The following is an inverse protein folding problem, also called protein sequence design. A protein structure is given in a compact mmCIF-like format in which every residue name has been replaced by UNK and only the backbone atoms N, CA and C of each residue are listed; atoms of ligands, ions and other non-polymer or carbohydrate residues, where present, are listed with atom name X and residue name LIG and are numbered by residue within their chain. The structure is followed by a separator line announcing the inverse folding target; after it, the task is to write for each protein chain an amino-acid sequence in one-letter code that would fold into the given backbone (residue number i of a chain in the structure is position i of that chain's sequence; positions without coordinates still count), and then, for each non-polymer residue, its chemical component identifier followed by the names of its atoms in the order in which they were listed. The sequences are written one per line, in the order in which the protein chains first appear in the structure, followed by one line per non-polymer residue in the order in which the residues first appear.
data_IF_986939748305
#
_entry.id   IF_986939748305
#
_cell.length_a   1.000
_cell.length_b   1.000
_cell.length_c   1.000
_cell.angle_alpha   90.00
_cell.angle_beta   90.00
_cell.angle_gamma   90.00
#
_symmetry.space_group_name_H-M   'P 1'
#
loop_
_entity.id
_entity.type
_entity.pdbx_description
1 polymer ?
#
# COMPACT_ATOMS: atom_id res chain seq x y z
N UNK A 1 -12.54 -0.05 18.27
CA UNK A 1 -11.34 -1.68 18.43
C UNK A 1 -9.94 -0.78 18.15
N UNK A 2 -9.12 -1.21 19.03
CA UNK A 2 -7.50 -1.28 18.18
C UNK A 2 -7.69 -1.93 17.33
N UNK A 3 -6.95 -1.13 16.19
CA UNK A 3 -6.74 -1.97 15.01
C UNK A 3 -5.44 -2.60 14.92
N UNK A 4 -5.29 -4.02 14.96
CA UNK A 4 -4.58 -4.89 15.11
C UNK A 4 -3.72 -4.51 13.68
N UNK A 5 -2.61 -5.27 13.90
CA UNK A 5 -1.78 -5.37 12.49
C UNK A 5 -1.85 -6.05 11.40
N UNK A 6 -2.86 -7.33 11.71
CA UNK A 6 -3.61 -8.26 10.73
C UNK A 6 -4.12 -7.15 10.23
N UNK A 7 -5.81 -6.41 11.03
CA UNK A 7 -6.43 -5.60 9.96
C UNK A 7 -6.11 -4.50 9.49
N UNK A 8 -4.48 -3.99 10.03
CA UNK A 8 -3.56 -3.04 9.16
C UNK A 8 -3.35 -3.40 7.61
N UNK A 9 -2.50 -4.71 7.88
CA UNK A 9 -2.26 -5.68 6.88
C UNK A 9 -3.64 -5.63 5.50
N UNK A 10 -4.91 -6.10 5.93
CA UNK A 10 -6.03 -6.54 5.31
C UNK A 10 -6.23 -4.50 4.65
N UNK A 11 -6.42 -4.25 5.14
CA UNK A 11 -6.79 -2.97 4.77
C UNK A 11 -6.24 -2.29 3.57
N UNK A 12 -4.62 -2.66 4.04
CA UNK A 12 -3.59 -1.89 3.27
C UNK A 12 -3.69 -2.77 1.85
N UNK A 13 -4.17 -3.87 2.20
CA UNK A 13 -4.01 -4.51 0.47
C UNK A 13 -5.49 -4.49 -0.05
N UNK A 14 -6.56 -3.77 0.49
CA UNK A 14 -8.24 -4.10 -0.09
C UNK A 14 -7.70 -3.04 -0.88
N UNK A 15 -7.15 -1.57 -0.44
CA UNK A 15 -6.21 0.07 -0.90
C UNK A 15 -5.73 -0.40 -2.21
N UNK A 16 -5.01 -1.12 -2.10
CA UNK A 16 -4.34 -1.69 -3.28
C UNK A 16 -4.62 -2.82 -4.73
N UNK A 17 -5.87 -3.37 -4.04
CA UNK A 17 -6.62 -4.06 -5.05
C UNK A 17 -7.38 -2.97 -5.55
N UNK A 18 -7.97 -2.04 -5.26
CA UNK A 18 -9.37 -1.33 -5.55
C UNK A 18 -8.16 -0.83 -6.51
N UNK A 19 -6.87 0.29 -6.51
CA UNK A 19 -6.26 0.79 -7.05
C UNK A 19 -5.99 -0.28 -8.49
N UNK A 20 -5.47 -1.43 -7.86
CA UNK A 20 -4.93 -2.38 -9.51
C UNK A 20 -6.67 -2.78 -10.04
N UNK A 21 -8.15 -3.09 -9.45
CA UNK A 21 -8.77 -3.28 -10.33
C UNK A 21 -9.79 -1.93 -10.74
N UNK A 22 -9.35 -1.05 -10.54
CA UNK A 22 -10.51 0.15 -11.00
C UNK A 22 -9.33 1.08 -11.84
N UNK A 23 -8.43 1.08 -11.83
CA UNK A 23 -7.29 1.43 -12.36
C UNK A 23 -7.26 3.37 -12.05
N UNK A 24 -7.70 3.29 -10.87
CA UNK A 24 -7.90 4.98 -10.66
C UNK A 24 -8.16 4.91 -8.64
N UNK A 25 -8.57 5.76 -8.00
CA UNK A 25 -8.26 6.13 -7.00
C UNK A 25 -8.17 7.46 -6.26
N UNK A 26 -7.93 7.67 -5.20
CA UNK A 26 -8.46 9.29 -4.43
C UNK A 26 -6.93 9.36 -3.89
N UNK A 27 -6.46 10.86 -3.50
CA UNK A 27 -5.70 11.58 -2.88
C UNK A 27 -5.47 10.94 -0.99
N UNK A 28 -7.04 11.00 -0.77
CA UNK A 28 -7.80 10.17 0.73
C UNK A 28 -7.11 8.71 0.65
N UNK A 29 -6.91 8.22 -0.36
CA UNK A 29 -6.27 6.47 -0.34
C UNK A 29 -5.01 6.54 -0.11
N UNK A 30 -4.39 7.55 -0.95
CA UNK A 30 -3.09 7.45 -0.63
C UNK A 30 -2.12 8.06 0.20
N UNK A 31 -3.19 8.61 1.15
CA UNK A 31 -2.75 8.75 2.70
C UNK A 31 -3.44 7.89 3.79
N UNK A 32 -4.13 7.37 3.47
CA UNK A 32 -4.70 5.60 4.21
C UNK A 32 -3.59 5.16 3.90
N UNK A 33 -2.98 4.86 3.06
CA UNK A 33 -1.56 4.25 2.56
C UNK A 33 0.04 4.29 3.77
N UNK A 34 -0.36 5.99 3.74
CA UNK A 34 0.76 6.37 4.32
C UNK A 34 0.83 5.66 5.48
N UNK A 35 -0.24 6.40 6.69
CA UNK A 35 -1.08 6.19 7.94
C UNK A 35 -0.83 4.37 8.02
N UNK A 36 -1.31 4.08 7.32
CA UNK A 36 -0.75 2.35 7.28
C UNK A 36 0.02 1.48 7.47
N UNK A 37 1.14 2.29 6.49
CA UNK A 37 2.96 1.80 6.14
C UNK A 37 3.60 2.42 7.00
N UNK A 38 3.41 3.40 7.69
CA UNK A 38 4.17 4.34 8.75
C UNK A 38 3.76 3.25 9.82
N UNK A 39 2.36 2.97 10.35
CA UNK A 39 2.03 2.45 11.58
C UNK A 39 2.61 0.83 11.75
N UNK A 40 2.98 -0.28 10.71
CA UNK A 40 3.17 -1.17 10.03
C UNK A 40 4.73 -1.24 10.35
N UNK A 41 5.46 -0.15 9.69
CA UNK A 41 6.86 -0.17 9.79
C UNK A 41 7.57 -0.45 11.51
N UNK A 42 6.06 0.85 12.21
CA UNK A 42 6.68 1.17 13.93
C UNK A 42 6.56 -0.04 14.55
N UNK A 43 6.08 -1.38 13.86
CA UNK A 43 5.92 -2.88 14.81
C UNK A 43 7.70 -3.37 14.18
N UNK A 44 8.17 -4.17 15.45
CA UNK A 44 9.43 -4.48 15.39
C UNK A 44 9.40 -5.86 14.80
N UNK A 45 8.29 -6.45 14.90
CA UNK A 45 7.89 -8.33 14.30
C UNK A 45 7.57 -8.07 13.18
N UNK A 46 8.16 -7.43 12.24
CA UNK A 46 7.37 -7.56 10.50
C UNK A 46 9.23 -7.53 10.04
N UNK A 47 9.33 -8.72 9.29
CA UNK A 47 10.70 -9.10 8.35
C UNK A 47 11.09 -7.87 7.39
N UNK A 48 12.70 -8.00 7.28
CA UNK A 48 13.70 -7.21 6.38
C UNK A 48 12.70 -7.14 5.25
N UNK A 49 12.01 -8.35 4.49
CA UNK A 49 11.41 -8.45 3.14
C UNK A 49 10.35 -7.91 3.47
N UNK A 50 9.45 -8.01 4.57
CA UNK A 50 7.79 -7.11 4.43
C UNK A 50 8.37 -5.75 4.62
N UNK A 51 9.37 -5.05 5.77
CA UNK A 51 9.85 -3.73 5.38
C UNK A 51 10.20 -3.11 4.25
N UNK A 52 10.80 -4.37 3.48
CA UNK A 52 11.63 -3.34 2.04
C UNK A 52 9.73 -2.77 0.99
N UNK A 53 8.82 -4.36 1.09
CA UNK A 53 7.77 -3.79 -0.24
C UNK A 53 7.15 -2.81 1.03
N UNK A 54 6.94 -2.44 2.72
CA UNK A 54 6.43 -2.03 2.65
C UNK A 54 6.81 -0.35 2.48
N UNK A 55 7.85 0.17 2.06
CA UNK A 55 8.83 1.05 1.58
C UNK A 55 8.61 1.55 0.39
N UNK A 56 8.36 0.57 -0.95
CA UNK A 56 7.83 0.80 -1.61
C UNK A 56 6.33 1.27 -1.78
N UNK A 57 5.68 0.55 -1.31
CA UNK A 57 4.36 0.89 -1.89
C UNK A 57 4.05 2.27 -0.71
N UNK A 58 5.23 2.68 0.27
CA UNK A 58 4.73 4.44 0.75
C UNK A 58 5.46 5.28 -0.11
N UNK A 59 6.71 4.59 -1.40
CA UNK A 59 7.06 5.86 -2.32
C UNK A 59 6.42 5.83 -3.09
N UNK A 60 5.20 4.99 -3.58
CA UNK A 60 4.30 4.58 -4.68
C UNK A 60 2.85 5.60 -3.95
N UNK A 61 2.63 5.45 -2.56
CA UNK A 61 1.85 6.72 -1.89
C UNK A 61 2.60 7.94 -2.00
N UNK A 62 3.27 8.43 -1.39
CA UNK A 62 3.86 9.87 -1.57
C UNK A 62 3.71 10.35 -3.27
N UNK A 63 4.25 9.73 -3.88
CA UNK A 63 4.23 9.84 -5.81
C UNK A 63 3.15 10.00 -5.91
N UNK A 64 1.69 9.13 -5.39
CA UNK A 64 0.82 9.58 -5.96
C UNK A 64 -0.52 10.25 -5.34
N UNK A 65 -0.13 10.72 -4.02
CA UNK A 65 -0.71 12.31 -3.37
C UNK A 65 -0.01 13.03 -4.25
N UNK A 66 1.35 13.47 -4.73
CA UNK A 66 1.54 14.52 -5.62
C UNK A 66 1.52 14.61 -7.25
N UNK A 67 0.47 13.54 -7.39
CA UNK A 67 -0.01 13.31 -9.17
C UNK A 67 -0.48 14.64 -9.07
N UNK A 68 -0.06 14.95 -10.32
CA UNK A 68 -1.32 15.29 -11.27
C UNK A 68 -2.38 14.80 -12.15
N UNK A 69 -2.49 13.82 -12.34
CA UNK A 69 -3.46 12.58 -12.45
C UNK A 69 -2.88 10.92 -12.42
N UNK A 70 -3.76 10.95 -10.93
CA UNK A 70 -3.63 9.84 -10.32
C UNK A 70 -4.43 8.30 -10.57
N UNK A 71 -4.62 8.57 -11.65
CA UNK A 71 -5.36 7.37 -12.35
C UNK A 71 -4.02 6.92 -13.57
N UNK A 72 -3.51 8.09 -14.40
CA UNK A 72 -2.23 7.30 -15.02
C UNK A 72 -1.35 6.57 -13.84
N UNK A 73 -1.11 7.68 -13.15
CA UNK A 73 0.11 6.92 -12.12
C UNK A 73 -0.06 5.78 -11.42
N UNK A 74 -1.44 5.07 -11.08
CA UNK A 74 -2.02 3.88 -10.74
C UNK A 74 -2.01 2.95 -12.12
N UNK A 75 -1.99 3.30 -13.36
CA UNK A 75 -2.31 2.58 -14.49
C UNK A 75 -0.81 2.36 -15.07
N UNK A 76 0.26 3.16 -14.76
CA UNK A 76 1.67 2.83 -15.11
C UNK A 76 2.84 2.41 -13.73
N UNK A 77 2.02 1.82 -12.89
CA UNK A 77 2.47 1.06 -11.69
C UNK A 77 1.61 -0.56 -11.63
N UNK A 78 0.76 -0.97 -12.24
CA UNK A 78 -0.13 -1.94 -12.39
C UNK A 78 0.84 -3.05 -12.03
N UNK A 79 2.18 -3.16 -12.80
CA UNK A 79 2.93 -4.14 -12.29
C UNK A 79 3.59 -4.37 -10.94
N UNK A 80 3.44 -3.42 -10.32
CA UNK A 80 3.85 -3.38 -9.06
C UNK A 80 3.42 -3.52 -7.92
N UNK A 81 2.06 -2.96 -8.06
CA UNK A 81 0.45 -3.26 -7.70
C UNK A 81 -0.14 -4.74 -7.34
N UNK A 82 0.23 -5.34 -8.34
CA UNK A 82 0.22 -7.23 -8.24
C UNK A 82 1.25 -7.74 -7.89
N UNK A 83 2.38 -7.66 -7.62
CA UNK A 83 3.56 -7.79 -6.95
C UNK A 83 3.36 -7.87 -5.44
N UNK A 84 3.01 -6.29 -5.29
CA UNK A 84 2.79 -6.32 -3.80
C UNK A 84 1.73 -6.84 -3.00
N UNK A 85 0.18 -6.96 -3.65
CA UNK A 85 -0.40 -7.60 -3.53
C UNK A 85 -0.22 -8.95 -3.17
N UNK A 86 0.27 -9.56 -3.99
CA UNK A 86 0.52 -11.29 -4.00
C UNK A 86 1.70 -11.34 -2.91
N UNK A 87 2.36 -10.38 -2.86
CA UNK A 87 3.60 -10.30 -1.93
C UNK A 87 3.44 -9.82 -0.25
N UNK A 88 2.46 -9.37 -0.36
CA UNK A 88 1.08 -9.90 1.37
C UNK A 88 0.89 -10.17 1.33
N UNK A 89 0.26 -11.41 0.95
CA UNK A 89 0.37 -13.04 1.10
C UNK A 89 1.29 -13.82 2.07
N UNK A 90 2.38 -13.35 1.86
CA UNK A 90 3.38 -13.89 2.62
C UNK A 90 4.16 -13.33 4.04
N UNK A 91 3.17 -12.26 4.27
CA UNK A 91 2.96 -11.41 5.61
C UNK A 91 2.45 -11.93 6.73
N UNK A 92 1.82 -13.07 6.34
CA UNK A 92 0.97 -14.69 7.41
C UNK A 92 1.83 -15.69 7.63
#
# INVERSE_FOLDING_TARGET
MPINQQHQLEVLKDILVNHQSDCCGTVSECEQLERLIQSLLANDSISSDAKAMLNDVYSYSQSGKSSSNLDNHISNNQEQLTQWIAGMDNFS
#
